data_IF_099822613696
#
_entry.id   IF_099822613696
#
_cell.length_a   1.000
_cell.length_b   1.000
_cell.length_c   1.000
_cell.angle_alpha   90.00
_cell.angle_beta   90.00
_cell.angle_gamma   90.00
#
_symmetry.space_group_name_H-M   'P 1'
#
loop_
_entity.id
_entity.type
_entity.pdbx_description
1 polymer ?
#
# COMPACT_ATOMS: atom_id res chain seq x y z
N UNK A 1 -12.09 8.51 -19.14
CA UNK A 1 -11.32 8.97 -19.39
C UNK A 1 -10.52 9.10 -17.97
N UNK A 2 -9.99 8.08 -17.24
CA UNK A 2 -10.19 8.01 -16.34
C UNK A 2 -8.41 7.81 -16.07
N UNK A 3 -7.87 7.06 -16.63
CA UNK A 3 -6.96 6.37 -16.55
C UNK A 3 -5.75 8.00 -17.87
N UNK A 4 -6.40 8.92 -18.33
CA UNK A 4 -5.16 9.72 -19.09
C UNK A 4 -4.96 10.46 -17.85
N UNK A 5 -5.16 11.35 -16.95
CA UNK A 5 -4.72 12.22 -16.21
C UNK A 5 -3.95 11.49 -14.77
N UNK A 6 -4.24 10.61 -14.31
CA UNK A 6 -3.78 9.87 -13.40
C UNK A 6 -1.98 9.80 -13.99
N UNK A 7 -1.77 9.54 -15.60
CA UNK A 7 -0.42 9.48 -16.25
C UNK A 7 0.62 10.56 -15.58
N UNK A 8 -0.54 12.02 -15.79
CA UNK A 8 0.34 13.39 -15.61
C UNK A 8 0.83 13.54 -14.35
N UNK A 9 0.25 12.72 -13.26
CA UNK A 9 0.28 12.61 -11.62
C UNK A 9 1.89 11.82 -11.41
N UNK A 10 2.08 10.77 -12.39
CA UNK A 10 2.60 9.53 -12.30
C UNK A 10 3.97 9.14 -13.27
N UNK A 11 4.92 9.68 -13.14
CA UNK A 11 6.29 9.68 -13.93
C UNK A 11 6.39 7.61 -13.98
N UNK A 12 6.07 7.03 -13.19
CA UNK A 12 6.41 5.66 -13.22
C UNK A 12 5.80 4.29 -13.63
N UNK A 13 4.57 4.76 -13.98
CA UNK A 13 3.12 4.06 -14.38
C UNK A 13 3.66 3.29 -15.96
N UNK A 14 4.25 3.64 -16.54
CA UNK A 14 5.01 3.38 -18.16
C UNK A 14 6.25 2.21 -17.95
N UNK A 15 5.63 0.98 -17.44
CA UNK A 15 6.17 -0.07 -18.24
C UNK A 15 5.68 -1.56 -18.18
N UNK A 16 5.01 -1.80 -18.73
CA UNK A 16 4.26 -2.51 -19.44
C UNK A 16 5.56 -3.25 -20.22
N UNK A 17 5.86 -4.35 -19.94
CA UNK A 17 6.96 -5.15 -20.94
C UNK A 17 5.99 -6.22 -21.17
N UNK A 18 5.65 -6.10 -22.91
CA UNK A 18 5.54 -7.35 -23.32
C UNK A 18 6.44 -8.34 -23.58
N UNK A 19 5.82 -9.66 -23.31
CA UNK A 19 6.74 -10.72 -22.96
C UNK A 19 5.97 -12.13 -23.77
N UNK A 20 6.31 -11.65 -25.06
CA UNK A 20 6.00 -12.97 -26.19
C UNK A 20 6.60 -14.07 -26.15
N UNK A 21 5.88 -15.08 -25.67
CA UNK A 21 6.24 -16.41 -25.87
C UNK A 21 7.28 -17.05 -26.05
N UNK A 22 8.07 -18.35 -25.62
CA UNK A 22 8.48 -19.27 -26.08
C UNK A 22 7.72 -20.72 -25.59
N UNK A 23 7.48 -21.37 -26.36
CA UNK A 23 6.78 -22.91 -25.83
C UNK A 23 8.04 -24.08 -26.43
N UNK A 24 8.54 -24.59 -25.63
CA UNK A 24 9.10 -25.93 -25.94
C UNK A 24 8.58 -27.26 -25.24
N UNK A 25 7.90 -28.40 -26.11
CA UNK A 25 8.27 -29.20 -26.18
C UNK A 25 8.74 -30.09 -25.53
N UNK A 26 8.90 -30.96 -24.53
CA UNK A 26 9.78 -32.26 -24.67
C UNK A 26 8.94 -33.44 -23.83
N UNK A 27 8.54 -34.44 -24.33
CA UNK A 27 8.02 -35.94 -23.94
C UNK A 27 8.72 -36.87 -23.97
N UNK A 28 8.75 -37.10 -22.63
CA UNK A 28 9.63 -38.85 -22.37
C UNK A 28 8.44 -39.48 -21.28
N UNK A 29 8.64 -41.08 -21.63
CA UNK A 29 7.93 -41.15 -20.96
C UNK A 29 8.38 -41.89 -19.66
N UNK A 30 6.97 -42.76 -19.15
CA UNK A 30 6.93 -43.77 -17.90
C UNK A 30 8.05 -44.73 -17.68
N UNK A 31 7.93 -44.61 -15.83
CA UNK A 31 7.79 -46.15 -15.31
C UNK A 31 7.58 -46.06 -13.79
N UNK A 32 6.90 -46.85 -13.34
CA UNK A 32 7.28 -47.64 -11.94
C UNK A 32 6.50 -47.33 -10.81
N UNK A 33 5.87 -48.25 -9.50
CA UNK A 33 5.12 -47.69 -8.56
C UNK A 33 6.31 -48.09 -7.69
N UNK A 34 5.68 -47.38 -6.78
CA UNK A 34 6.09 -47.63 -5.12
C UNK A 34 5.86 -47.11 -3.67
N UNK A 35 4.47 -46.73 -3.19
CA UNK A 35 4.18 -46.88 -2.12
C UNK A 35 4.66 -46.36 -1.32
N UNK A 36 4.52 -45.65 -0.58
CA UNK A 36 3.75 -45.33 1.06
C UNK A 36 3.05 -43.93 1.32
N UNK A 37 1.73 -44.43 1.51
CA UNK A 37 1.32 -42.79 2.03
C UNK A 37 1.10 -42.57 3.70
N UNK A 38 1.82 -42.02 4.37
CA UNK A 38 1.46 -41.27 5.84
C UNK A 38 0.06 -40.47 5.53
N UNK A 39 -0.77 -41.09 6.10
CA UNK A 39 -2.32 -40.55 6.20
C UNK A 39 -1.99 -39.12 7.07
N UNK A 40 -1.90 -38.18 6.24
CA UNK A 40 -2.51 -36.64 6.41
C UNK A 40 -3.31 -36.44 7.44
N UNK A 41 -3.89 -36.32 8.90
CA UNK A 41 -4.19 -36.04 10.06
C UNK A 41 -4.20 -34.38 9.34
N UNK A 42 -5.14 -33.58 8.93
CA UNK A 42 -5.51 -32.37 8.83
C UNK A 42 -6.06 -32.07 10.35
N UNK A 43 -5.06 -31.83 10.88
CA UNK A 43 -5.71 -30.94 11.99
C UNK A 43 -6.12 -29.40 11.47
N UNK A 44 -7.33 -29.00 11.51
CA UNK A 44 -8.09 -27.39 10.80
C UNK A 44 -7.11 -26.98 11.67
N UNK A 45 -6.07 -26.37 11.20
CA UNK A 45 -4.98 -24.80 11.60
C UNK A 45 -6.42 -24.12 11.81
N UNK A 46 -6.20 -24.43 13.63
CA UNK A 46 -7.20 -22.96 13.83
C UNK A 46 -6.25 -21.93 13.46
N UNK A 47 -6.46 -21.36 12.41
CA UNK A 47 -6.37 -19.97 11.92
C UNK A 47 -6.52 -19.02 12.96
N UNK A 48 -5.88 -18.85 13.70
CA UNK A 48 -5.28 -18.02 14.61
C UNK A 48 -5.47 -16.65 13.70
N UNK A 49 -6.45 -15.68 14.02
CA UNK A 49 -6.65 -14.34 13.14
C UNK A 49 -5.24 -13.94 12.93
N UNK A 50 -4.73 -13.49 12.38
CA UNK A 50 -3.41 -12.77 11.91
C UNK A 50 -3.27 -11.53 12.66
N UNK A 51 -3.47 -12.04 14.10
CA UNK A 51 -4.55 -10.86 15.15
C UNK A 51 -3.90 -9.42 14.50
N UNK A 52 -4.67 -8.72 14.90
CA UNK A 52 -4.14 -7.01 14.86
C UNK A 52 -2.56 -6.45 15.40
N UNK A 53 -2.19 -7.03 16.59
CA UNK A 53 -0.80 -7.14 17.05
C UNK A 53 0.32 -7.13 15.65
N UNK A 54 0.17 -8.34 14.61
CA UNK A 54 1.03 -8.20 13.76
C UNK A 54 1.13 -7.24 12.87
N UNK A 55 -0.26 -6.77 12.70
CA UNK A 55 -0.37 -5.47 11.64
C UNK A 55 0.31 -4.25 12.62
N UNK A 56 0.26 -4.00 13.61
CA UNK A 56 0.12 -2.86 14.77
C UNK A 56 1.72 -3.05 14.58
N UNK A 57 2.50 -4.78 14.89
CA UNK A 57 4.31 -4.69 14.89
C UNK A 57 4.59 -3.85 14.02
N UNK A 58 3.99 -4.32 12.52
CA UNK A 58 4.85 -4.05 11.21
C UNK A 58 4.52 -2.15 11.17
N UNK A 59 3.69 -1.88 11.42
CA UNK A 59 3.62 -0.20 12.05
C UNK A 59 4.15 0.57 12.49
N UNK A 60 4.68 -0.72 13.60
CA UNK A 60 5.87 0.08 14.89
C UNK A 60 7.30 -0.08 14.60
N UNK A 61 7.32 -0.88 13.21
CA UNK A 61 8.67 -1.28 12.48
C UNK A 61 9.28 -0.32 11.25
N UNK A 62 7.90 0.45 11.05
CA UNK A 62 7.74 0.84 9.87
C UNK A 62 9.18 2.12 9.75
N UNK A 63 9.30 2.99 10.35
CA UNK A 63 10.22 4.44 10.83
C UNK A 63 11.58 3.45 11.31
N UNK A 64 12.04 2.35 12.19
CA UNK A 64 12.69 2.04 12.41
C UNK A 64 13.44 1.36 11.26
N UNK A 65 12.71 0.71 10.33
CA UNK A 65 13.21 -0.37 9.11
C UNK A 65 14.06 1.02 7.91
N UNK A 66 12.80 1.91 8.03
CA UNK A 66 13.27 2.68 7.00
C UNK A 66 14.18 3.50 6.63
N UNK A 67 14.39 3.98 8.48
CA UNK A 67 16.06 5.03 8.53
C UNK A 67 16.93 4.09 8.79
N UNK A 68 16.87 2.59 9.07
CA UNK A 68 17.91 1.76 8.99
C UNK A 68 18.12 1.14 7.51
N UNK A 69 17.45 1.69 6.49
CA UNK A 69 17.56 1.61 5.00
C UNK A 69 17.58 0.27 4.40
N UNK A 70 16.59 -0.80 5.23
CA UNK A 70 16.06 -1.50 4.21
C UNK A 70 15.13 -1.17 3.64
N UNK A 71 15.31 -1.48 1.89
CA UNK A 71 14.54 -1.06 0.85
C UNK A 71 13.23 -1.63 0.61
N UNK A 72 13.44 -2.87 1.33
CA UNK A 72 12.82 -3.74 1.04
C UNK A 72 11.52 -3.87 1.90
N UNK A 73 11.48 -3.06 2.89
CA UNK A 73 10.68 -3.15 4.09
C UNK A 73 9.04 -2.42 3.67
N UNK A 74 9.42 -1.40 3.12
CA UNK A 74 8.24 -1.06 2.59
C UNK A 74 7.46 -2.04 1.78
N UNK A 75 8.01 -2.20 0.37
CA UNK A 75 7.25 -3.64 -0.10
C UNK A 75 6.82 -4.75 0.20
N UNK A 76 7.64 -4.89 1.31
CA UNK A 76 6.97 -5.85 1.97
C UNK A 76 6.25 -6.10 2.53
N UNK A 77 5.84 -4.67 3.71
CA UNK A 77 5.01 -4.34 4.74
C UNK A 77 3.50 -4.15 3.69
N UNK A 78 4.09 -3.47 2.53
CA UNK A 78 2.70 -3.47 1.41
C UNK A 78 2.04 -4.83 0.75
N UNK A 79 3.10 -5.31 0.58
CA UNK A 79 2.32 -6.55 0.09
C UNK A 79 1.72 -7.67 1.38
N UNK A 80 2.12 -7.32 2.26
CA UNK A 80 1.80 -8.17 3.61
C UNK A 80 0.57 -7.88 3.92
N UNK A 81 0.27 -6.50 4.55
CA UNK A 81 -0.78 -6.14 4.55
C UNK A 81 -2.19 -6.21 3.86
N UNK A 82 -2.15 -6.11 2.25
CA UNK A 82 -3.15 -6.40 2.11
C UNK A 82 -3.54 -7.77 1.57
N UNK A 83 -2.47 -9.07 2.33
CA UNK A 83 -3.51 -10.62 2.67
C UNK A 83 -3.97 -10.64 3.95
N UNK A 84 -4.04 -9.65 4.92
CA UNK A 84 -4.53 -9.40 6.46
C UNK A 84 -5.52 -8.80 6.67
N UNK A 85 -5.50 -7.32 6.13
CA UNK A 85 -6.25 -6.35 6.28
C UNK A 85 -6.85 -5.58 4.73
N UNK A 86 -7.55 -4.05 5.66
CA UNK A 86 -7.71 -3.35 4.56
C UNK A 86 -6.63 -2.27 4.26
N UNK A 87 -7.06 -1.23 3.64
CA UNK A 87 -6.28 -0.05 3.49
C UNK A 87 -6.50 0.99 4.39
N UNK A 88 -7.62 1.32 4.80
CA UNK A 88 -8.22 1.82 5.65
C UNK A 88 -7.88 1.82 7.12
N UNK A 89 -7.87 0.57 7.60
CA UNK A 89 -6.92 0.11 8.66
C UNK A 89 -5.89 0.45 9.17
N UNK A 90 -4.83 0.05 8.22
CA UNK A 90 -3.79 0.61 8.29
C UNK A 90 -3.56 1.80 8.07
N UNK A 91 -4.10 2.66 7.40
CA UNK A 91 -3.65 4.00 7.18
C UNK A 91 -4.55 4.39 8.86
N UNK A 92 -5.58 4.01 9.15
CA UNK A 92 -5.72 4.53 10.85
C UNK A 92 -4.58 3.87 11.89
N UNK A 93 -3.75 2.94 12.01
CA UNK A 93 -2.63 2.98 12.87
C UNK A 93 -2.07 3.46 12.55
N UNK A 94 -1.32 3.39 11.17
CA UNK A 94 -0.19 4.69 11.00
C UNK A 94 -0.80 6.33 11.31
N UNK A 95 -1.52 6.90 11.15
CA UNK A 95 -2.32 8.46 11.89
C UNK A 95 -2.13 8.25 12.58
N UNK A 96 -2.49 7.32 13.94
CA UNK A 96 -2.69 7.00 15.32
C UNK A 96 -1.46 7.12 15.98
N UNK A 97 -0.71 6.52 15.38
CA UNK A 97 0.83 6.09 15.65
C UNK A 97 1.73 7.50 16.00
N UNK A 98 1.60 8.09 14.61
CA UNK A 98 2.28 8.85 14.37
C UNK A 98 1.44 10.67 14.38
N UNK A 99 0.57 10.56 15.49
CA UNK A 99 -0.45 11.85 15.44
C UNK A 99 -0.04 13.23 16.43
N UNK A 100 1.31 12.46 16.95
CA UNK A 100 2.02 13.44 17.61
C UNK A 100 3.24 13.72 17.35
N UNK A 101 3.83 15.26 17.00
CA UNK A 101 5.12 15.44 16.76
C UNK A 101 5.48 16.65 18.27
N UNK A 102 6.41 16.72 18.82
CA UNK A 102 7.10 18.27 18.98
C UNK A 102 7.85 19.11 18.20
N UNK A 103 7.29 20.31 18.29
CA UNK A 103 7.85 21.16 17.67
C UNK A 103 9.32 21.37 17.56
N UNK A 104 9.97 22.35 16.18
CA UNK A 104 11.05 21.99 16.55
C UNK A 104 12.14 20.81 16.84
N UNK A 105 11.51 19.92 16.88
CA UNK A 105 12.29 18.75 16.80
C UNK A 105 12.78 18.00 15.45
N UNK A 106 14.17 17.59 15.48
CA UNK A 106 14.91 17.44 14.15
C UNK A 106 14.43 15.96 13.89
N UNK A 107 14.85 15.30 14.84
CA UNK A 107 13.99 13.60 15.18
C UNK A 107 12.28 13.61 14.10
N UNK A 108 12.12 14.67 14.52
CA UNK A 108 10.24 14.44 14.78
C UNK A 108 10.26 14.53 13.17
N UNK A 109 10.95 15.54 12.39
CA UNK A 109 10.97 16.32 11.09
C UNK A 109 11.48 14.96 10.32
N UNK A 110 12.54 14.54 10.77
CA UNK A 110 13.13 13.02 9.94
C UNK A 110 12.03 11.67 10.08
N UNK A 111 11.27 11.70 10.92
CA UNK A 111 10.02 11.04 11.01
C UNK A 111 9.07 11.23 10.20
N UNK A 112 8.87 12.47 10.30
CA UNK A 112 7.87 12.74 9.01
C UNK A 112 8.04 12.44 7.46
N UNK A 113 9.58 12.83 7.33
CA UNK A 113 10.10 13.07 6.08
C UNK A 113 9.79 11.89 5.64
N UNK A 114 10.23 10.37 6.47
CA UNK A 114 9.92 8.75 6.16
C UNK A 114 8.50 8.46 5.95
N UNK A 115 7.78 8.81 6.87
CA UNK A 115 6.14 8.89 6.75
C UNK A 115 5.97 9.13 5.51
N UNK A 116 6.33 10.36 4.84
CA UNK A 116 5.67 10.93 4.13
C UNK A 116 6.15 10.34 2.52
N UNK A 117 7.06 9.53 2.54
CA UNK A 117 8.05 9.19 1.43
C UNK A 117 7.32 7.71 1.18
N UNK A 118 7.05 6.94 2.39
CA UNK A 118 6.37 5.92 2.61
C UNK A 118 4.69 6.18 1.71
N UNK A 119 4.60 7.07 2.35
CA UNK A 119 2.66 6.91 2.07
C UNK A 119 2.79 7.39 0.94
N UNK A 120 3.87 8.63 -0.15
CA UNK A 120 4.07 8.82 -1.51
C UNK A 120 3.94 7.37 -2.43
N UNK A 121 4.95 6.44 -1.88
CA UNK A 121 5.32 5.61 -2.19
C UNK A 121 3.82 4.28 -2.41
N UNK A 122 3.30 4.39 -0.85
CA UNK A 122 2.39 3.62 -1.46
C UNK A 122 0.91 3.67 -2.09
N UNK A 123 0.92 5.08 -2.27
CA UNK A 123 0.09 5.72 -3.00
C UNK A 123 -0.11 5.50 -4.91
N UNK A 124 1.76 6.04 -4.92
CA UNK A 124 2.79 4.72 -5.64
C UNK A 124 2.11 3.33 -6.05
N UNK A 125 2.27 2.46 -5.16
CA UNK A 125 2.60 1.15 -5.52
C UNK A 125 0.98 0.60 -5.94
N UNK A 126 0.21 1.03 -5.46
CA UNK A 126 -1.34 1.20 -5.63
C UNK A 126 -2.28 2.45 -5.13
N UNK A 127 -2.54 2.74 -6.68
CA UNK A 127 -2.98 3.93 -6.75
C UNK A 127 -4.59 3.50 -7.07
N UNK A 128 -5.15 2.39 -7.25
CA UNK A 128 -6.51 1.90 -7.00
C UNK A 128 -6.97 1.90 -5.48
N UNK A 129 -6.27 2.15 -4.73
CA UNK A 129 -6.67 2.09 -2.97
C UNK A 129 -7.09 3.40 -2.75
N UNK A 130 -6.66 4.32 -3.44
CA UNK A 130 -6.86 5.76 -3.05
C UNK A 130 -7.80 6.90 -4.52
N UNK A 131 -7.47 6.30 -4.93
CA UNK A 131 -7.55 7.37 -6.24
C UNK A 131 -9.00 6.79 -7.00
N UNK A 132 -9.86 6.11 -6.22
CA UNK A 132 -11.53 5.58 -7.09
C UNK A 132 -12.04 6.58 -5.82
N UNK A 133 -13.33 6.68 -6.58
CA UNK A 133 -14.53 7.45 -6.00
C UNK A 133 -15.30 6.83 -4.75
N UNK A 134 -14.77 5.68 -4.24
CA UNK A 134 -15.49 4.76 -3.45
C UNK A 134 -14.30 5.16 -2.01
N UNK A 135 -13.21 5.44 -2.56
CA UNK A 135 -11.96 5.82 -1.60
C UNK A 135 -11.66 6.73 -1.24
N UNK A 136 -13.34 8.19 -1.31
CA UNK A 136 -12.75 9.65 -0.98
C UNK A 136 -12.49 9.99 0.74
N UNK A 137 -13.19 8.78 1.22
CA UNK A 137 -12.64 9.11 2.45
C UNK A 137 -11.74 8.62 3.23
N UNK A 138 -11.02 7.85 2.43
CA UNK A 138 -9.36 7.96 2.79
C UNK A 138 -8.40 8.70 2.58
N UNK A 139 -8.53 9.01 1.13
CA UNK A 139 -7.92 10.06 1.03
C UNK A 139 -8.11 11.48 1.91
N UNK A 140 -9.60 11.70 2.07
CA UNK A 140 -10.11 12.80 3.50
C UNK A 140 -9.41 13.04 4.66
N UNK A 141 -9.13 11.84 4.98
CA UNK A 141 -8.73 11.24 6.12
C UNK A 141 -6.95 11.49 6.11
N UNK A 142 -6.52 11.11 5.38
CA UNK A 142 -5.14 11.52 5.10
C UNK A 142 -4.62 12.87 5.08
N UNK A 143 -5.89 13.25 3.96
CA UNK A 143 -5.47 15.22 3.89
C UNK A 143 -5.50 16.08 5.04
N UNK A 144 -6.31 15.57 6.27
CA UNK A 144 -6.82 16.43 7.13
C UNK A 144 -5.57 16.01 8.41
N UNK A 145 -4.83 15.14 8.32
CA UNK A 145 -4.22 14.69 9.23
C UNK A 145 -2.30 15.34 8.20
N UNK A 146 -2.49 15.32 7.38
CA UNK A 146 -0.98 16.29 6.88
C UNK A 146 -1.24 17.85 7.04
N UNK A 147 -2.78 17.99 6.85
CA UNK A 147 -2.35 19.46 7.30
C UNK A 147 -2.22 19.90 8.07
N UNK A 148 -2.25 19.24 9.74
CA UNK A 148 -2.15 19.48 10.92
C UNK A 148 -0.93 19.16 10.88
N UNK A 149 -0.19 18.19 10.55
CA UNK A 149 1.48 17.58 11.26
C UNK A 149 2.11 17.67 10.02
N UNK A 150 1.85 17.80 8.89
CA UNK A 150 3.09 18.30 7.82
C UNK A 150 2.33 19.21 6.77
N UNK A 151 1.87 20.57 7.02
CA UNK A 151 1.25 21.16 5.82
C UNK A 151 2.18 21.79 4.81
N UNK A 152 3.65 21.98 4.60
CA UNK A 152 4.11 21.93 3.53
C UNK A 152 4.93 20.94 2.64
N UNK A 153 4.21 19.77 2.87
CA UNK A 153 4.85 18.53 2.56
C UNK A 153 4.57 18.36 1.18
N UNK A 154 5.03 17.79 -0.08
CA UNK A 154 4.81 17.33 -1.50
C UNK A 154 3.40 16.72 -1.58
N UNK A 155 3.66 15.27 -0.41
CA UNK A 155 2.39 15.11 -0.50
C UNK A 155 1.05 15.19 0.10
N UNK A 156 0.89 16.81 0.73
CA UNK A 156 0.10 17.77 1.28
C UNK A 156 -0.42 18.01 -0.58
N UNK A 157 0.37 18.53 -1.26
CA UNK A 157 -0.10 19.54 -2.22
C UNK A 157 -0.78 18.21 -3.01
N UNK A 158 -0.06 16.98 -3.11
CA UNK A 158 0.05 15.62 -3.97
C UNK A 158 -1.83 15.20 -3.84
N UNK A 159 -2.32 14.88 -2.21
CA UNK A 159 -3.19 14.05 -2.01
C UNK A 159 -4.74 15.70 -2.21
N UNK A 160 -4.22 16.83 -2.33
CA UNK A 160 -4.82 18.12 -2.52
C UNK A 160 -5.58 17.75 -3.48
N UNK A 161 -4.43 17.74 -4.61
CA UNK A 161 -5.09 17.53 -6.10
C UNK A 161 -5.72 16.08 -6.41
N UNK A 162 -5.36 14.98 -6.39
CA UNK A 162 -6.15 14.09 -6.48
C UNK A 162 -7.39 13.82 -5.69
N UNK A 163 -7.78 14.74 -4.75
CA UNK A 163 -9.23 15.02 -3.89
C UNK A 163 -9.95 15.76 -4.66
N UNK A 164 -9.17 17.12 -5.45
CA UNK A 164 -10.52 17.38 -5.92
C UNK A 164 -10.85 17.34 -7.67
N UNK A 165 -9.68 16.62 -8.24
CA UNK A 165 -10.11 15.80 -9.21
C UNK A 165 -11.30 14.46 -9.28
N UNK A 166 -10.81 13.81 -8.10
CA UNK A 166 -11.94 12.64 -7.45
C UNK A 166 -13.71 13.10 -7.13
N UNK A 167 -13.57 14.44 -6.74
CA UNK A 167 -14.71 15.38 -6.64
C UNK A 167 -15.68 16.14 -7.97
N UNK A 168 -14.42 16.56 -8.23
CA UNK A 168 -15.12 16.77 -9.95
C UNK A 168 -15.53 15.77 -10.90
N UNK A 169 -15.13 14.58 -11.03
CA UNK A 169 -15.78 13.08 -11.12
C UNK A 169 -16.61 12.32 -10.82
N UNK A 170 -17.09 12.50 -9.49
CA UNK A 170 -18.29 12.24 -9.01
C UNK A 170 -19.59 13.39 -9.36
N UNK A 171 -19.12 14.39 -9.49
CA UNK A 171 -20.43 15.50 -9.97
C UNK A 171 -21.03 15.29 -11.39
N UNK A 172 -19.79 14.75 -12.55
CA UNK A 172 -19.98 14.28 -13.02
C UNK A 172 -20.69 12.72 -13.61
N UNK A 173 -20.28 12.04 -13.17
CA UNK A 173 -21.25 11.04 -13.20
C UNK A 173 -23.10 10.93 -12.28
N UNK A 174 -22.89 11.73 -11.78
CA UNK A 174 -24.30 11.88 -11.38
C UNK A 174 -25.70 12.91 -12.28
N UNK A 175 -24.42 13.52 -13.28
CA UNK A 175 -25.53 14.18 -14.21
C UNK A 175 -25.57 13.79 -15.69
N UNK A 176 -25.18 12.71 -15.88
CA UNK A 176 -25.32 11.62 -17.06
C UNK A 176 -26.18 10.24 -16.17
#
# INVERSE_FOLDING_TARGET
>A
MILSCLQCLWPFAQKETDLTQDNQTQDYADEGEHECAPKVVTEPCRESPISADMVENMVNQLVPSLQGGDPLFAPSFLYAYRQFTTTQHVLDLLLKRFAYFRLDCEEDEQIKSVLCSFLDSWIDIYPEEFCQTGNLSILKKLKAYLTVNMPSSNLNLRVHMLLEELQEDASESERD
#
